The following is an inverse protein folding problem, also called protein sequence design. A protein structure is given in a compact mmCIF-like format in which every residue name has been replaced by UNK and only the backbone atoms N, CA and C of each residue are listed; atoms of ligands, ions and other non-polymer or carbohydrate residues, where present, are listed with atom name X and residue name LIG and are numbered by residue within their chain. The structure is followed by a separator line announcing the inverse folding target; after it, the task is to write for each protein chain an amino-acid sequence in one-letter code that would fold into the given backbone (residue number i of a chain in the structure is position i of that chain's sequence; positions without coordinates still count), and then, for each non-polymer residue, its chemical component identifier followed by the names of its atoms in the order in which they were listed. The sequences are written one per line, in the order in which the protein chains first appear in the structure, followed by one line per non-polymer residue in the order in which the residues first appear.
data_IF_391250104865
#
_entry.id   IF_391250104865
#
_cell.length_a   1.000
_cell.length_b   1.000
_cell.length_c   1.000
_cell.angle_alpha   90.00
_cell.angle_beta   90.00
_cell.angle_gamma   90.00
#
_symmetry.space_group_name_H-M   'P 1'
#
loop_
_entity.id
_entity.type
_entity.pdbx_description
1 polymer ?
#
# COMPACT_ATOMS: atom_id res chain seq x y z
N UNK A 1 16.95 9.95 -3.05
CA UNK A 1 16.56 8.42 -3.82
C UNK A 1 14.99 8.41 -3.15
N UNK A 2 14.74 7.78 -4.74
CA UNK A 2 13.88 7.57 -5.18
C UNK A 2 12.93 6.24 -4.09
N UNK A 3 11.74 5.94 -4.34
CA UNK A 3 11.34 5.05 -3.97
C UNK A 3 12.10 3.58 -4.35
N UNK A 4 12.07 3.58 -5.89
CA UNK A 4 12.56 2.18 -6.77
C UNK A 4 14.02 1.92 -6.23
N UNK A 5 14.95 3.46 -5.86
CA UNK A 5 15.64 2.81 -4.88
C UNK A 5 16.09 2.21 -4.01
N UNK A 6 15.04 2.80 -3.26
CA UNK A 6 15.23 1.80 -1.67
C UNK A 6 14.99 0.18 -1.51
N UNK A 7 13.86 0.52 -2.61
CA UNK A 7 13.33 -0.94 -2.83
C UNK A 7 14.54 -1.91 -3.24
N UNK A 8 14.77 -1.63 -4.33
CA UNK A 8 16.49 -2.28 -4.59
C UNK A 8 17.50 -2.24 -3.74
N UNK A 9 17.55 -1.28 -3.29
CA UNK A 9 18.72 -1.41 -1.81
C UNK A 9 18.29 -2.44 -0.63
N UNK A 10 16.80 -2.61 -0.56
CA UNK A 10 16.76 -3.04 0.47
C UNK A 10 16.42 -4.61 -0.05
N UNK A 11 16.18 -4.91 -1.01
CA UNK A 11 16.08 -6.44 -2.21
C UNK A 11 17.87 -6.92 -1.99
N UNK A 12 18.12 -6.06 -2.57
CA UNK A 12 20.05 -6.34 -2.92
C UNK A 12 20.27 -7.01 -1.47
N UNK A 13 20.07 -6.46 -0.41
CA UNK A 13 21.13 -6.44 0.79
C UNK A 13 19.75 -7.63 1.81
N UNK A 14 18.79 -7.78 1.20
CA UNK A 14 18.18 -9.04 1.90
C UNK A 14 18.43 -10.08 2.95
N UNK A 15 19.22 -10.99 1.89
CA UNK A 15 19.56 -12.52 2.27
C UNK A 15 20.70 -11.93 3.35
N UNK A 16 22.38 -10.73 3.03
CA UNK A 16 22.76 -10.33 4.04
C UNK A 16 22.28 -9.91 4.90
N UNK A 17 21.10 -9.34 5.39
CA UNK A 17 20.59 -8.85 6.32
C UNK A 17 19.56 -10.16 7.72
N UNK A 18 19.36 -10.72 6.62
CA UNK A 18 18.36 -12.33 7.72
C UNK A 18 19.37 -13.27 7.44
N UNK A 19 20.74 -13.02 7.27
CA UNK A 19 22.00 -14.22 7.81
C UNK A 19 22.70 -13.19 8.61
N UNK A 20 22.82 -12.02 9.08
CA UNK A 20 23.52 -10.92 9.76
C UNK A 20 25.24 -10.73 9.36
N UNK A 21 24.93 -10.38 8.00
CA UNK A 21 26.66 -10.60 7.50
C UNK A 21 26.61 -9.35 6.77
N UNK A 22 25.79 -8.18 7.45
CA UNK A 22 26.25 -7.20 6.77
C UNK A 22 27.19 -6.18 8.39
N UNK A 23 28.33 -5.47 7.75
CA UNK A 23 29.44 -4.75 8.75
C UNK A 23 27.53 -3.79 9.45
N UNK A 24 28.27 -3.67 10.29
CA UNK A 24 27.32 -2.19 11.28
C UNK A 24 26.92 -1.09 10.63
N UNK A 25 28.17 -0.12 10.05
CA UNK A 25 28.30 0.50 9.14
C UNK A 25 27.07 0.01 7.56
N UNK A 26 27.30 -0.93 7.29
CA UNK A 26 26.26 -1.04 5.98
C UNK A 26 24.52 -1.22 6.69
N UNK A 27 24.95 -1.49 8.47
CA UNK A 27 23.24 -1.63 8.18
C UNK A 27 22.70 -0.51 8.63
N UNK A 28 23.34 0.44 9.11
CA UNK A 28 23.23 2.17 9.72
C UNK A 28 22.99 2.63 8.67
N UNK A 29 23.53 2.72 7.03
CA UNK A 29 23.48 3.37 5.84
C UNK A 29 21.79 2.71 5.15
N UNK A 30 21.87 1.45 5.68
CA UNK A 30 20.40 0.82 4.96
C UNK A 30 19.34 1.84 6.22
N UNK A 31 19.53 1.78 6.89
CA UNK A 31 18.55 2.67 8.01
C UNK A 31 18.68 3.87 7.71
N UNK A 32 19.80 4.85 7.43
CA UNK A 32 19.48 6.19 7.21
C UNK A 32 18.98 6.41 5.72
N UNK A 33 19.16 6.03 4.80
CA UNK A 33 18.68 5.87 3.49
C UNK A 33 17.27 5.79 3.71
N UNK A 34 16.37 4.98 4.38
CA UNK A 34 14.86 4.58 4.71
C UNK A 34 14.70 5.81 5.45
N UNK A 35 15.47 5.93 6.45
CA UNK A 35 14.81 7.42 7.40
C UNK A 35 14.90 8.99 6.52
N UNK A 36 16.09 9.02 5.35
CA UNK A 36 15.73 10.15 4.78
C UNK A 36 14.77 9.82 3.76
N UNK A 37 14.40 9.27 3.45
CA UNK A 37 13.35 8.74 2.32
C UNK A 37 12.22 8.92 2.91
N UNK A 38 11.77 8.49 4.03
CA UNK A 38 10.84 8.61 4.82
C UNK A 38 10.31 10.07 5.24
N UNK A 39 11.11 10.63 5.55
CA UNK A 39 11.44 12.12 6.40
C UNK A 39 11.04 12.65 5.67
N UNK A 40 11.64 12.58 4.17
CA UNK A 40 11.17 13.82 3.03
C UNK A 40 9.61 13.74 2.57
N UNK A 41 9.33 12.47 2.73
CA UNK A 41 8.19 12.06 1.66
C UNK A 41 6.58 12.32 2.68
N UNK A 42 7.09 11.57 4.38
CA UNK A 42 6.23 11.56 5.19
C UNK A 42 5.90 12.90 5.78
N UNK A 43 5.48 14.09 5.88
CA UNK A 43 4.69 15.36 5.89
C UNK A 43 3.23 15.64 6.51
N UNK A 44 3.43 16.87 7.29
CA UNK A 44 2.23 17.27 7.98
C UNK A 44 1.34 16.47 9.52
N UNK A 45 0.26 16.37 9.89
CA UNK A 45 -0.53 15.67 10.63
C UNK A 45 -1.47 14.85 10.21
N UNK A 46 -0.51 13.93 9.13
CA UNK A 46 -1.48 12.69 8.91
C UNK A 46 -1.20 11.60 9.56
N UNK A 47 -2.65 10.53 10.15
CA UNK A 47 -2.23 9.55 10.67
C UNK A 47 -0.88 8.74 10.36
N UNK A 48 -0.79 9.19 9.59
CA UNK A 48 0.75 8.29 9.36
C UNK A 48 2.05 8.91 9.22
N UNK A 49 1.62 9.96 9.18
CA UNK A 49 3.15 10.74 9.64
C UNK A 49 3.16 10.98 11.79
N UNK A 50 2.03 11.00 11.98
CA UNK A 50 1.86 10.96 13.40
C UNK A 50 2.22 9.21 14.18
N UNK A 51 1.72 8.48 13.15
CA UNK A 51 2.62 7.05 13.17
C UNK A 51 4.10 6.75 13.05
N UNK A 52 4.83 7.85 12.22
CA UNK A 52 6.23 7.77 12.31
C UNK A 52 7.02 8.69 12.71
N UNK A 53 6.21 9.78 13.38
CA UNK A 53 6.76 10.59 14.73
C UNK A 53 6.56 9.73 15.95
N UNK A 54 5.78 8.87 16.07
CA UNK A 54 5.37 7.63 17.08
C UNK A 54 6.64 7.21 17.09
N UNK A 55 6.88 6.14 16.04
CA UNK A 55 7.98 5.22 15.82
C UNK A 55 9.28 5.55 16.20
N UNK A 56 9.59 6.96 15.85
CA UNK A 56 10.79 7.67 15.92
C UNK A 56 11.00 7.92 17.38
N UNK A 57 9.90 7.89 18.39
CA UNK A 57 10.10 8.26 19.75
C UNK A 57 9.57 7.10 20.61
N UNK A 58 9.26 6.14 19.82
CA UNK A 58 9.10 4.93 20.43
C UNK A 58 10.13 3.66 20.01
N UNK A 59 10.76 3.83 19.13
CA UNK A 59 11.59 3.03 18.47
C UNK A 59 13.19 3.85 19.84
N UNK A 60 13.27 3.12 20.52
CA UNK A 60 14.48 3.82 21.79
C UNK A 60 15.42 3.47 21.48
N UNK A 61 16.37 4.32 20.71
CA UNK A 61 17.85 4.00 20.00
C UNK A 61 18.26 2.68 20.71
N UNK A 62 17.80 1.37 20.08
CA UNK A 62 18.91 0.44 20.44
C UNK A 62 20.34 0.62 19.51
N UNK A 63 21.13 1.09 19.91
CA UNK A 63 22.37 1.30 20.10
C UNK A 63 22.85 0.43 19.28
N UNK A 64 23.21 0.10 17.53
CA UNK A 64 23.43 -0.93 17.36
C UNK A 64 24.78 -1.53 17.69
N UNK A 65 24.71 -2.26 18.74
CA UNK A 65 25.92 -2.61 19.22
C UNK A 65 26.22 -3.50 18.33
N UNK A 66 28.23 -3.74 18.18
CA UNK A 66 28.99 -4.17 17.15
C UNK A 66 29.87 -5.08 17.99
N UNK A 67 30.09 -6.63 17.29
CA UNK A 67 30.68 -7.61 18.11
C UNK A 67 32.29 -7.12 17.64
N UNK A 68 33.80 -7.90 18.18
CA UNK A 68 34.58 -6.91 18.06
C UNK A 68 35.29 -7.21 16.50
N UNK A 69 34.52 -8.24 15.54
CA UNK A 69 34.76 -7.95 13.81
C UNK A 69 33.67 -6.75 13.31
N UNK A 70 33.40 -6.31 14.00
CA UNK A 70 32.54 -5.03 13.09
C UNK A 70 30.92 -5.35 12.68
N UNK A 71 30.54 -6.81 13.43
CA UNK A 71 28.97 -7.05 12.70
C UNK A 71 28.32 -6.62 14.18
N UNK A 72 27.40 -6.64 13.59
CA UNK A 72 25.65 -5.96 14.58
C UNK A 72 25.14 -7.06 15.63
N UNK A 73 25.55 -6.98 16.68
CA UNK A 73 24.35 -7.64 17.62
C UNK A 73 23.08 -7.50 17.13
N UNK A 74 22.51 -9.01 17.19
CA UNK A 74 21.34 -8.88 16.77
C UNK A 74 20.55 -7.85 15.65
N UNK A 75 21.54 -7.79 14.15
CA UNK A 75 21.41 -6.69 13.36
C UNK A 75 20.19 -6.82 12.58
N UNK A 76 19.25 -7.73 12.32
CA UNK A 76 18.06 -8.48 11.68
C UNK A 76 17.01 -7.66 12.56
N UNK A 77 17.14 -7.57 13.75
CA UNK A 77 15.66 -7.61 14.54
C UNK A 77 16.12 -5.66 15.12
N UNK A 78 17.01 -5.08 15.18
CA UNK A 78 17.59 -3.70 14.79
C UNK A 78 16.85 -3.16 13.64
N UNK A 79 17.10 -3.83 12.49
CA UNK A 79 16.47 -3.09 11.24
C UNK A 79 15.20 -3.48 10.57
N UNK A 80 14.57 -4.62 11.60
CA UNK A 80 13.60 -4.64 11.04
C UNK A 80 12.56 -3.50 11.09
N UNK A 81 12.29 -3.35 12.03
CA UNK A 81 11.68 -1.82 12.37
C UNK A 81 11.06 -0.54 11.27
N UNK A 82 12.64 -0.77 10.56
CA UNK A 82 12.68 0.83 9.85
C UNK A 82 12.29 -0.07 8.17
N UNK A 83 12.53 -1.39 8.04
CA UNK A 83 11.98 -1.99 6.52
C UNK A 83 10.82 -2.11 6.45
N UNK A 84 10.15 -2.68 8.26
CA UNK A 84 8.51 -2.73 7.74
C UNK A 84 7.46 -1.44 7.66
N UNK A 85 8.33 -0.23 8.54
CA UNK A 85 7.77 0.95 8.45
C UNK A 85 7.58 1.29 7.30
N UNK A 86 9.20 1.18 6.45
CA UNK A 86 8.88 1.66 5.17
C UNK A 86 8.05 0.96 3.73
N UNK A 87 7.38 -0.35 4.15
CA UNK A 87 6.74 -1.22 3.46
C UNK A 87 5.48 -0.81 3.81
N UNK A 88 4.89 -0.35 4.91
CA UNK A 88 3.69 -0.13 5.27
C UNK A 88 3.44 0.84 4.57
N UNK A 89 4.47 2.34 4.10
CA UNK A 89 4.37 3.49 4.18
C UNK A 89 4.10 3.21 2.50
N UNK A 90 5.10 2.30 2.27
CA UNK A 90 4.69 1.69 0.46
C UNK A 90 3.04 1.37 0.56
N UNK A 91 2.80 0.39 1.65
CA UNK A 91 1.24 0.10 1.49
C UNK A 91 -0.10 0.88 1.82
N UNK A 92 0.29 1.75 2.84
CA UNK A 92 -1.01 3.09 2.80
C UNK A 92 -0.94 3.94 2.24
N UNK A 93 0.25 4.50 1.68
CA UNK A 93 0.35 5.34 0.08
C UNK A 93 -0.75 4.47 -0.77
N UNK A 94 -0.76 3.48 -1.07
CA UNK A 94 -1.41 2.68 -1.82
C UNK A 94 -2.78 2.82 -1.83
N UNK A 95 -3.00 3.10 -0.45
CA UNK A 95 -4.78 2.99 0.26
C UNK A 95 -4.89 4.59 0.14
N UNK A 96 -6.12 4.86 -0.55
CA UNK A 96 -6.54 6.23 -0.47
C UNK A 96 -7.07 6.28 0.06
N UNK A 97 -8.71 5.67 0.33
CA UNK A 97 -10.15 5.32 1.25
C UNK A 97 -10.18 4.16 1.65
N UNK A 98 -11.22 3.84 2.55
CA UNK A 98 -11.53 2.98 3.09
C UNK A 98 -12.63 3.20 3.56
N UNK A 99 -13.91 2.70 3.52
CA UNK A 99 -15.38 3.49 3.82
C UNK A 99 -15.64 2.00 4.09
N UNK A 100 -16.36 1.57 4.63
CA UNK A 100 -17.58 0.31 5.78
C UNK A 100 -18.76 1.12 6.06
N UNK A 101 -19.56 0.03 5.87
CA UNK A 101 -20.69 0.23 6.52
C UNK A 101 -21.26 -1.18 7.03
N UNK A 102 -22.22 -1.60 7.84
CA UNK A 102 -22.75 -2.72 8.17
C UNK A 102 -22.82 -3.82 7.94
N UNK A 103 -22.53 -3.93 6.23
CA UNK A 103 -22.70 -5.25 5.66
C UNK A 103 -21.53 -5.11 4.58
N UNK A 104 -21.07 -3.78 3.50
CA UNK A 104 -20.45 -3.60 3.07
C UNK A 104 -18.93 -2.86 3.65
N UNK A 105 -17.71 -2.93 2.41
CA UNK A 105 -16.70 -2.63 2.15
C UNK A 105 -16.09 -2.04 1.08
N UNK A 106 -15.54 -0.69 1.32
CA UNK A 106 -15.18 -0.29 0.31
C UNK A 106 -13.74 0.47 0.11
N UNK A 107 -12.84 -0.51 -0.61
CA UNK A 107 -11.34 0.50 -0.27
C UNK A 107 -10.80 0.38 -1.55
N UNK A 108 -10.10 1.54 -1.49
CA UNK A 108 -9.37 2.61 -2.91
C UNK A 108 -7.97 2.29 -2.82
N UNK A 109 -7.23 1.70 -4.02
CA UNK A 109 -5.91 1.53 -3.46
C UNK A 109 -5.43 1.93 -5.00
N UNK A 110 -3.94 2.95 -4.63
CA UNK A 110 -2.90 2.99 -6.29
C UNK A 110 -2.35 1.78 -6.36
N UNK A 111 -2.06 1.57 -7.65
CA UNK A 111 -1.16 0.64 -8.02
C UNK A 111 -0.22 1.00 -8.99
N UNK A 112 0.88 1.38 -9.67
CA UNK A 112 1.42 2.50 -10.68
C UNK A 112 0.83 3.38 -10.82
N UNK A 113 0.30 3.86 -11.82
CA UNK A 113 -0.68 4.57 -12.01
C UNK A 113 -2.02 4.56 -12.25
N UNK A 114 -2.39 3.19 -11.84
CA UNK A 114 -4.03 3.13 -12.34
C UNK A 114 -4.41 3.20 -10.69
N UNK A 115 -5.76 3.45 -10.41
CA UNK A 115 -6.41 3.24 -9.26
C UNK A 115 -7.22 2.16 -9.19
N UNK A 116 -7.38 1.13 -7.93
CA UNK A 116 -7.90 0.30 -7.87
C UNK A 116 -9.14 0.42 -6.83
N UNK A 117 -10.37 -0.37 -7.05
CA UNK A 117 -11.47 0.01 -6.34
C UNK A 117 -11.76 -1.39 -5.60
N UNK A 118 -11.74 -1.86 -4.64
CA UNK A 118 -11.67 -3.09 -3.68
C UNK A 118 -13.85 -2.68 -3.74
N UNK A 119 -14.57 -3.63 -4.10
CA UNK A 119 -16.05 -3.72 -3.67
C UNK A 119 -16.61 -5.14 -2.74
N UNK A 120 -16.32 -5.28 -1.43
CA UNK A 120 -17.26 -6.64 -1.32
C UNK A 120 -18.03 -6.64 0.16
N UNK A 121 -18.52 -7.50 0.23
CA UNK A 121 -19.46 -7.75 0.99
C UNK A 121 -18.44 -8.60 2.59
N UNK A 122 -19.26 -8.12 3.63
CA UNK A 122 -18.59 -8.38 5.06
C UNK A 122 -18.72 -9.84 5.46
N UNK A 123 -19.80 -10.82 4.77
CA UNK A 123 -20.76 -11.68 4.94
C UNK A 123 -20.02 -12.95 4.37
N UNK A 124 -19.58 -12.60 3.06
CA UNK A 124 -19.55 -13.09 1.78
C UNK A 124 -17.93 -13.65 2.01
N UNK A 125 -17.58 -14.27 2.92
CA UNK A 125 -16.02 -15.15 2.32
C UNK A 125 -14.69 -14.43 2.03
N UNK A 126 -15.04 -12.89 1.68
CA UNK A 126 -13.64 -12.61 0.65
C UNK A 126 -13.84 -12.16 -0.54
N UNK A 127 -15.44 -12.39 -0.89
CA UNK A 127 -15.91 -12.45 -2.39
C UNK A 127 -15.61 -10.73 -2.39
N UNK A 128 -15.09 -10.28 -3.31
CA UNK A 128 -15.28 -8.79 -4.05
C UNK A 128 -14.94 -8.59 -5.36
N UNK A 129 -15.18 -7.42 -5.87
CA UNK A 129 -15.31 -6.80 -6.74
C UNK A 129 -14.21 -6.16 -6.68
N UNK A 130 -13.31 -6.01 -7.87
CA UNK A 130 -11.63 -5.12 -8.17
C UNK A 130 -11.98 -4.81 -9.41
N UNK A 131 -12.81 -3.46 -9.48
CA UNK A 131 -12.32 -2.46 -10.79
C UNK A 131 -11.11 -1.67 -10.86
N UNK A 132 -10.54 -1.26 -11.78
CA UNK A 132 -9.34 -0.83 -12.21
C UNK A 132 -10.18 -0.03 -12.64
N UNK A 133 -9.31 1.95 -12.50
CA UNK A 133 -9.37 2.80 -13.08
C UNK A 133 -8.12 3.13 -14.07
N UNK A 134 -8.06 3.14 -15.38
CA UNK A 134 -6.80 3.33 -16.06
C UNK A 134 -6.48 4.76 -16.59
N UNK A 135 -5.34 5.21 -16.83
CA UNK A 135 -4.77 6.78 -17.21
C UNK A 135 -5.75 7.15 -18.23
N UNK A 136 -6.53 6.22 -18.73
CA UNK A 136 -7.16 6.88 -20.27
C UNK A 136 -8.94 7.07 -19.83
N UNK A 137 -9.34 6.79 -18.42
CA UNK A 137 -10.44 6.94 -17.44
C UNK A 137 -10.83 5.50 -18.22
N UNK A 138 -10.05 4.28 -18.60
CA UNK A 138 -11.34 2.78 -18.70
C UNK A 138 -11.31 2.21 -17.38
N UNK A 139 -12.76 1.66 -17.26
CA UNK A 139 -12.97 0.84 -15.92
C UNK A 139 -12.98 -0.10 -15.92
N UNK A 140 -12.29 -1.09 -15.87
CA UNK A 140 -12.32 -2.24 -16.15
C UNK A 140 -12.14 -3.37 -14.51
N UNK A 141 -12.43 -4.97 -14.91
CA UNK A 141 -12.78 -5.69 -13.88
C UNK A 141 -10.93 -6.27 -14.15
N UNK A 142 -10.70 -6.75 -13.05
CA UNK A 142 -9.40 -7.61 -12.97
C UNK A 142 -9.69 -9.02 -13.55
N UNK A 143 -8.81 -9.45 -14.69
CA UNK A 143 -9.05 -10.45 -15.67
C UNK A 143 -9.18 -11.60 -15.02
N UNK A 144 -7.94 -11.42 -13.70
CA UNK A 144 -7.85 -12.80 -12.78
C UNK A 144 -8.89 -12.99 -11.72
N UNK A 145 -10.29 -12.45 -11.49
CA UNK A 145 -11.12 -11.86 -10.77
C UNK A 145 -12.27 -13.13 -11.75
N UNK A 146 -12.81 -14.04 -11.20
CA UNK A 146 -14.18 -14.24 -11.24
C UNK A 146 -14.83 -13.54 -11.25
N UNK A 147 -15.54 -13.08 -13.01
CA UNK A 147 -16.69 -12.15 -12.70
C UNK A 147 -17.28 -12.71 -12.12
N UNK A 148 -18.00 -11.92 -11.09
CA UNK A 148 -19.36 -12.13 -9.88
C UNK A 148 -20.02 -12.13 -10.49
N UNK A 149 -20.91 -13.09 -11.37
CA UNK A 149 -21.83 -13.58 -12.12
C UNK A 149 -23.20 -12.84 -11.17
N UNK A 150 -22.84 -13.16 -9.83
CA UNK A 150 -23.91 -12.91 -9.21
C UNK A 150 -24.39 -10.85 -8.47
N UNK A 151 -22.84 -10.58 -8.20
CA UNK A 151 -22.69 -9.44 -7.46
C UNK A 151 -22.78 -8.14 -8.61
N UNK A 152 -22.38 -8.25 -9.97
CA UNK A 152 -22.53 -7.28 -10.95
C UNK A 152 -24.22 -7.55 -11.38
N UNK A 153 -24.97 -6.40 -11.20
CA UNK A 153 -26.44 -6.09 -11.55
C UNK A 153 -26.38 -5.30 -12.42
N UNK A 154 -25.64 -3.96 -12.02
CA UNK A 154 -25.95 -2.27 -12.48
C UNK A 154 -24.65 -1.78 -12.13
N UNK A 155 -24.13 -0.84 -13.15
CA UNK A 155 -23.01 -0.21 -12.60
C UNK A 155 -23.93 1.26 -13.05
N UNK A 156 -23.38 2.04 -11.79
CA UNK A 156 -24.26 3.22 -12.20
C UNK A 156 -23.28 4.30 -11.91
N UNK A 157 -22.80 5.43 -12.85
CA UNK A 157 -22.03 6.49 -12.88
C UNK A 157 -22.44 7.68 -12.64
N UNK A 158 -22.56 8.42 -11.38
CA UNK A 158 -22.90 9.81 -11.25
C UNK A 158 -21.69 10.56 -10.81
N UNK A 159 -21.70 11.30 -12.41
CA UNK A 159 -20.83 12.38 -11.97
C UNK A 159 -21.94 13.82 -11.94
N UNK A 160 -21.18 14.49 -10.98
CA UNK A 160 -21.50 16.16 -10.87
C UNK A 160 -20.97 16.80 -11.28
N UNK A 161 -21.28 18.25 -11.85
CA UNK A 161 -20.58 18.97 -12.75
C UNK A 161 -20.26 20.28 -11.40
N UNK A 162 -19.87 21.19 -11.93
CA UNK A 162 -19.27 22.19 -10.60
C UNK A 162 -20.25 23.11 -10.94
N UNK A 163 -21.20 23.40 -11.89
CA UNK A 163 -23.11 23.74 -11.73
C UNK A 163 -23.90 23.30 -10.86
N UNK A 164 -23.25 22.17 -10.43
CA UNK A 164 -24.28 21.08 -9.64
C UNK A 164 -25.03 20.32 -10.69
N UNK A 165 -25.08 20.90 -11.91
CA UNK A 165 -25.76 19.36 -13.10
C UNK A 165 -25.16 17.93 -13.40
N UNK A 166 -25.80 16.92 -12.71
CA UNK A 166 -25.73 15.99 -12.63
C UNK A 166 -25.98 14.77 -13.77
N UNK A 167 -24.79 14.17 -14.25
CA UNK A 167 -24.86 13.49 -15.99
C UNK A 167 -24.68 11.81 -14.77
N UNK A 168 -25.50 11.02 -15.16
CA UNK A 168 -25.54 9.92 -15.15
C UNK A 168 -25.60 8.73 -16.41
N UNK A 169 -24.63 8.28 -15.88
CA UNK A 169 -24.23 6.97 -17.13
C UNK A 169 -24.58 5.83 -16.32
N UNK A 170 -25.49 4.51 -16.86
CA UNK A 170 -25.77 3.29 -16.06
C UNK A 170 -25.76 2.43 -17.38
N UNK A 171 -24.70 1.53 -16.92
CA UNK A 171 -24.71 0.63 -17.63
C UNK A 171 -25.37 -0.73 -16.90
N UNK A 172 -26.50 -1.31 -17.73
CA UNK A 172 -27.34 -2.30 -17.08
C UNK A 172 -26.62 -3.78 -18.02
N UNK A 173 -26.19 -4.76 -16.67
CA UNK A 173 -25.76 -5.97 -17.59
C UNK A 173 -27.20 -7.33 -17.60
N UNK A 174 -27.62 -6.73 -18.69
CA UNK A 174 -28.55 -8.52 -18.61
C UNK A 174 -28.44 -9.69 -18.85
N UNK A 175 -28.90 -10.40 -17.98
CA UNK A 175 -29.16 -12.00 -18.28
C UNK A 175 -29.44 -12.38 -18.93
N UNK A 176 -28.51 -12.35 -20.09
CA UNK A 176 -29.24 -13.35 -21.47
C UNK A 176 -28.40 -14.27 -22.14
N UNK A 177 -27.99 -15.08 -21.93
CA UNK A 177 -27.53 -16.24 -22.82
C UNK A 177 -28.65 -16.31 -23.74
N UNK A 178 -28.90 -15.57 -25.02
CA UNK A 178 -29.15 -16.12 -26.35
C UNK A 178 -27.68 -16.54 -27.07
N UNK A 179 -27.78 -18.15 -27.16
CA UNK A 179 -28.40 -19.38 -27.39
C UNK A 179 -28.68 -20.31 -26.40
#
# INVERSE_FOLDING_TARGET
MTEEEIIKLIKSKSQAIEENLLLTTELEEVKEKIEQFLDQNIKGDSLLALRYKKFKLSSKPRTLWSNTSGYPIRGKEWISGYINFFEQFITEKKIINRLEDKNLWVESRTQGNEQHLFVGDKQNNGEKVHLIFGETGEIRIDKKDQSPNEIVKKVEAVLTNLDGSIVKTTLEFFKQKID
#
